data_IF_530053233251
#
_entry.id   IF_530053233251
#
_cell.length_a   1.000
_cell.length_b   1.000
_cell.length_c   1.000
_cell.angle_alpha   90.00
_cell.angle_beta   90.00
_cell.angle_gamma   90.00
#
_symmetry.space_group_name_H-M   'P 1'
#
loop_
_entity.id
_entity.type
_entity.pdbx_description
1 polymer ?
#
# COMPACT_ATOMS: atom_id res chain seq x y z
N UNK A 1 10.53 -4.85 19.51
CA UNK A 1 9.63 -5.55 19.93
C UNK A 1 8.50 -4.08 19.96
N UNK A 2 8.62 -3.00 20.40
CA UNK A 2 8.19 -1.96 20.79
C UNK A 2 7.20 -1.34 19.27
N UNK A 3 7.94 -0.91 18.37
CA UNK A 3 7.56 -0.26 16.59
C UNK A 3 6.81 -1.28 16.03
N UNK A 4 6.91 -2.30 16.38
CA UNK A 4 5.82 -3.44 15.94
C UNK A 4 4.33 -3.38 16.00
N UNK A 5 4.47 -3.05 17.40
CA UNK A 5 2.62 -2.91 17.72
C UNK A 5 1.94 -1.76 17.54
N UNK A 6 3.24 -0.35 17.88
CA UNK A 6 3.02 0.89 17.31
C UNK A 6 2.37 0.85 15.91
N UNK A 7 3.23 0.08 14.69
CA UNK A 7 2.43 0.22 13.16
C UNK A 7 1.02 -0.84 13.19
N UNK A 8 0.75 -1.87 13.77
CA UNK A 8 -0.58 -2.24 13.60
C UNK A 8 -1.68 -0.80 14.34
N UNK A 9 -1.62 -0.39 15.07
CA UNK A 9 -2.18 0.93 15.98
C UNK A 9 -2.70 2.29 14.87
N UNK A 10 -1.81 2.33 13.65
CA UNK A 10 -1.96 3.61 13.17
C UNK A 10 -3.50 3.26 12.30
N UNK A 11 -3.84 4.85 12.70
CA UNK A 11 -5.16 4.57 12.06
C UNK A 11 -4.75 5.07 10.49
N UNK A 12 -6.00 5.15 9.52
CA UNK A 12 -5.52 5.29 7.88
C UNK A 12 -5.03 6.64 7.76
N UNK A 13 -5.55 7.20 8.56
CA UNK A 13 -5.15 8.93 9.04
C UNK A 13 -3.98 9.13 8.95
N UNK A 14 -3.26 8.47 9.90
CA UNK A 14 -1.95 8.13 10.46
C UNK A 14 -1.07 8.09 9.58
N UNK A 15 -1.27 7.11 8.91
CA UNK A 15 -0.77 6.15 8.16
C UNK A 15 -0.38 6.86 6.49
N UNK A 16 -1.46 7.63 5.89
CA UNK A 16 -1.67 8.76 5.17
C UNK A 16 -1.12 10.17 5.37
N UNK A 17 -0.82 10.50 6.78
CA UNK A 17 0.16 11.59 7.09
C UNK A 17 1.44 11.12 7.08
N UNK A 18 2.47 10.20 6.59
CA UNK A 18 3.33 9.75 6.73
C UNK A 18 4.35 10.25 5.38
N UNK A 19 5.55 10.32 5.81
CA UNK A 19 6.53 10.78 4.77
C UNK A 19 6.35 9.72 3.31
N UNK A 20 5.78 9.95 2.33
CA UNK A 20 5.51 8.74 1.36
C UNK A 20 6.39 9.13 -0.09
N UNK A 21 7.44 10.49 -0.26
CA UNK A 21 7.76 10.91 -1.41
C UNK A 21 9.09 10.05 -1.66
N UNK A 22 9.95 9.26 -0.95
CA UNK A 22 10.92 7.97 -1.74
C UNK A 22 10.57 6.55 -1.42
N UNK A 23 9.14 6.08 -1.36
CA UNK A 23 8.46 4.89 -0.63
C UNK A 23 9.58 3.54 -1.44
N UNK A 24 9.70 2.85 -1.70
CA UNK A 24 10.30 1.97 -2.11
C UNK A 24 8.70 0.79 -2.67
N UNK A 25 8.18 0.81 -3.81
CA UNK A 25 7.35 -0.26 -4.20
C UNK A 25 7.96 -1.67 -4.94
N UNK A 26 8.26 -2.44 -4.26
CA UNK A 26 8.02 -4.07 -4.62
C UNK A 26 7.87 -5.08 -5.20
N UNK A 27 6.02 -4.38 -5.61
CA UNK A 27 5.27 -5.21 -6.42
C UNK A 27 3.37 -6.03 -4.78
N UNK A 28 2.78 -6.37 -5.39
CA UNK A 28 1.67 -6.14 -4.77
C UNK A 28 1.30 -8.07 -4.50
N UNK A 29 0.47 -8.45 -3.87
CA UNK A 29 -0.42 -9.88 -3.44
C UNK A 29 -1.78 -9.88 -2.84
N UNK A 30 -2.58 -10.20 -3.34
CA UNK A 30 -3.64 -10.76 -3.12
C UNK A 30 -3.50 -11.62 -1.72
N UNK A 31 -4.22 -11.63 -1.09
CA UNK A 31 -4.41 -12.49 0.69
C UNK A 31 -5.11 -13.29 0.26
N UNK A 32 -4.79 -14.29 -0.32
CA UNK A 32 -5.50 -15.57 -0.40
C UNK A 32 -6.06 -16.85 0.99
N UNK A 33 -4.99 -16.75 2.39
CA UNK A 33 -5.22 -17.77 3.33
C UNK A 33 -5.65 -16.59 3.97
N UNK A 34 -7.55 -16.41 3.65
CA UNK A 34 -7.97 -15.37 4.46
C UNK A 34 -9.19 -16.27 5.28
N UNK A 35 -10.18 -16.42 6.66
CA UNK A 35 -10.93 -16.87 6.88
C UNK A 35 -12.04 -16.80 6.19
N UNK A 36 -12.93 -17.49 5.97
CA UNK A 36 -14.45 -17.32 5.18
C UNK A 36 -14.65 -16.47 5.00
N UNK A 37 -14.75 -14.88 6.36
CA UNK A 37 -15.83 -13.91 6.57
C UNK A 37 -14.73 -13.20 6.66
N UNK A 38 -13.46 -13.32 6.24
CA UNK A 38 -12.04 -12.01 6.39
C UNK A 38 -12.95 -11.37 4.90
N UNK A 39 -12.16 -9.85 4.68
CA UNK A 39 -12.56 -8.48 3.69
C UNK A 39 -11.50 -9.09 2.36
N UNK A 40 -11.74 -9.03 0.95
CA UNK A 40 -10.78 -9.36 0.36
C UNK A 40 -9.82 -8.03 0.47
N UNK A 41 -8.15 -8.86 0.37
CA UNK A 41 -7.36 -8.06 0.92
C UNK A 41 -5.96 -8.01 -0.07
N UNK A 42 -5.45 -6.71 -0.40
CA UNK A 42 -4.53 -7.01 -1.36
C UNK A 42 -3.10 -6.01 -0.20
N UNK A 43 -2.06 -6.75 -0.67
CA UNK A 43 -1.07 -6.60 0.12
C UNK A 43 -0.03 -5.54 -0.19
N UNK A 44 0.21 -3.98 -0.43
CA UNK A 44 0.99 -3.82 -1.03
C UNK A 44 2.25 -3.21 -0.71
N UNK A 45 3.64 -3.69 -1.09
CA UNK A 45 5.13 -4.26 -0.80
C UNK A 45 5.58 -2.03 -0.80
N UNK A 46 4.97 -1.43 0.07
CA UNK A 46 5.17 -0.42 -0.19
C UNK A 46 5.56 0.40 1.13
N UNK A 47 7.00 0.92 1.15
CA UNK A 47 8.10 0.80 2.33
C UNK A 47 8.59 2.68 2.22
N UNK A 48 8.01 3.24 3.31
CA UNK A 48 8.66 4.48 3.06
C UNK A 48 9.93 4.60 3.95
N UNK A 49 10.43 5.60 3.60
CA UNK A 49 11.84 5.71 4.30
C UNK A 49 11.71 5.73 5.50
N UNK A 50 11.34 6.13 6.45
CA UNK A 50 11.32 6.39 7.77
C UNK A 50 10.39 4.44 8.34
N UNK A 51 10.11 3.85 7.45
CA UNK A 51 9.53 2.52 8.06
C UNK A 51 9.63 1.40 6.81
N UNK A 52 11.24 1.47 6.61
CA UNK A 52 11.75 0.48 5.37
C UNK A 52 11.10 -1.27 5.48
N UNK A 53 10.44 -1.36 6.76
CA UNK A 53 10.20 -2.54 6.73
C UNK A 53 8.55 -2.86 7.07
N UNK A 54 8.07 -2.21 6.75
CA UNK A 54 6.58 -2.04 6.65
C UNK A 54 6.01 -2.59 4.90
N UNK A 55 4.40 -2.79 5.24
CA UNK A 55 3.71 -3.13 4.39
C UNK A 55 2.11 -2.45 4.29
N UNK A 56 1.60 -1.81 3.52
CA UNK A 56 0.15 -1.70 3.30
C UNK A 56 -1.05 -2.77 3.15
N UNK A 57 -1.67 -2.93 3.96
CA UNK A 57 -2.56 -3.70 3.89
C UNK A 57 -4.11 -3.12 3.65
N UNK A 58 -4.38 -3.34 2.44
CA UNK A 58 -5.65 -2.91 1.90
C UNK A 58 -6.86 -3.41 1.99
N UNK A 59 -7.88 -3.27 2.48
CA UNK A 59 -8.55 -4.27 2.65
C UNK A 59 -10.21 -3.67 2.09
N UNK A 60 -10.98 -4.68 1.67
CA UNK A 60 -12.41 -4.26 0.89
C UNK A 60 -11.62 -3.34 -0.49
N UNK A 61 -10.65 -4.33 -0.72
CA UNK A 61 -10.43 -4.01 -2.50
C UNK A 61 -11.38 -3.39 -3.31
N UNK A 62 -11.30 -1.89 -4.39
CA UNK A 62 -12.07 -2.29 -5.52
C UNK A 62 -11.06 -1.11 -6.66
N UNK A 63 -11.57 -1.53 -7.69
CA UNK A 63 -11.18 -0.23 -8.79
C UNK A 63 -9.80 -0.72 -8.85
N UNK A 64 -9.10 -1.72 -8.76
CA UNK A 64 -7.58 -1.85 -8.77
C UNK A 64 -7.30 -1.83 -10.21
N UNK A 65 -6.02 -0.44 -10.58
CA UNK A 65 -5.58 -0.69 -11.60
C UNK A 65 -4.17 -0.68 -11.32
N UNK A 66 -3.27 -1.32 -12.59
CA UNK A 66 -1.73 -1.04 -12.53
C UNK A 66 -1.38 -1.58 -14.25
N UNK A 67 -0.99 -0.12 -14.44
CA UNK A 67 -0.31 0.10 -15.98
C UNK A 67 0.86 0.04 -16.38
N UNK A 68 1.41 -0.87 -15.19
CA UNK A 68 3.22 -1.82 -14.95
C UNK A 68 3.60 -1.57 -16.09
N UNK A 69 5.26 -1.55 -16.37
CA UNK A 69 5.79 -2.10 -17.83
C UNK A 69 6.95 -3.26 -17.36
N UNK A 70 6.19 -4.40 -17.27
CA UNK A 70 6.97 -5.23 -16.03
C UNK A 70 8.33 -5.86 -16.96
N UNK A 71 8.08 -5.00 -18.31
CA UNK A 71 9.54 -5.64 -19.14
C UNK A 71 10.99 -5.09 -18.32
N UNK A 72 10.75 -3.94 -17.77
CA UNK A 72 11.99 -3.11 -16.95
C UNK A 72 11.59 -2.84 -15.94
N UNK A 73 10.60 -3.69 -15.00
CA UNK A 73 10.58 -3.92 -13.59
C UNK A 73 11.21 -5.42 -12.86
N UNK A 74 12.46 -5.08 -12.48
CA UNK A 74 12.95 -6.02 -11.64
C UNK A 74 13.56 -5.35 -10.12
N UNK A 75 13.14 -6.52 -9.21
CA UNK A 75 13.53 -5.66 -7.82
C UNK A 75 12.45 -4.64 -7.76
N UNK A 76 12.99 -3.96 -6.56
CA UNK A 76 12.19 -2.88 -6.39
C UNK A 76 12.85 -1.72 -6.80
N UNK A 77 11.37 -0.60 -6.84
CA UNK A 77 11.68 0.98 -7.20
C UNK A 77 11.14 1.89 -6.43
N UNK A 78 11.71 2.57 -6.60
CA UNK A 78 11.24 4.11 -6.08
C UNK A 78 10.12 4.53 -6.55
N UNK A 79 9.51 4.95 -5.63
CA UNK A 79 8.42 5.58 -6.27
C UNK A 79 8.21 7.53 -6.00
N UNK A 80 7.92 8.17 -7.32
CA UNK A 80 7.98 9.14 -7.58
C UNK A 80 7.28 10.03 -6.04
N UNK A 81 5.48 9.38 -6.09
CA UNK A 81 4.43 9.83 -5.21
C UNK A 81 3.75 8.45 -4.58
N UNK A 82 3.46 8.75 -3.59
CA UNK A 82 2.66 7.92 -2.92
C UNK A 82 1.58 8.56 -2.17
N UNK A 83 0.17 8.72 -2.96
CA UNK A 83 -0.84 9.42 -2.26
C UNK A 83 -2.23 8.72 -1.82
N UNK A 84 -2.37 9.21 -0.95
CA UNK A 84 -3.88 8.10 0.38
C UNK A 84 -4.78 9.44 0.19
N UNK A 85 -5.81 9.72 -0.71
CA UNK A 85 -7.03 10.40 -0.49
C UNK A 85 -7.95 10.04 0.05
N UNK A 86 -8.62 10.33 0.73
CA UNK A 86 -9.89 9.76 1.41
C UNK A 86 -11.16 10.37 -0.02
N UNK A 87 -12.26 9.45 0.37
CA UNK A 87 -12.98 9.14 -0.96
C UNK A 87 -14.45 9.74 -0.45
N UNK A 88 -14.87 10.60 -0.84
CA UNK A 88 -16.35 10.85 -0.25
C UNK A 88 -17.41 10.05 -0.16
N UNK A 89 -17.55 8.72 -0.51
CA UNK A 89 -18.56 7.70 -0.49
C UNK A 89 -17.63 6.96 0.91
N UNK A 90 -16.87 7.51 1.50
CA UNK A 90 -15.98 6.89 2.42
C UNK A 90 -15.01 5.94 1.92
N UNK A 91 -13.97 5.31 2.51
CA UNK A 91 -12.86 4.51 2.44
C UNK A 91 -11.69 5.37 2.04
N UNK A 92 -10.86 4.78 0.89
CA UNK A 92 -9.38 5.66 1.25
C UNK A 92 -9.34 4.77 -0.65
N UNK A 93 -8.46 5.75 -1.43
CA UNK A 93 -7.82 5.87 -2.47
C UNK A 93 -6.32 6.22 -2.44
N UNK A 94 -5.83 4.86 -2.94
CA UNK A 94 -4.13 4.48 -2.82
C UNK A 94 -3.82 4.24 -4.00
N UNK A 95 -3.10 5.85 -4.50
CA UNK A 95 -2.21 6.08 -5.67
C UNK A 95 -0.24 5.68 -5.54
N UNK A 96 0.32 5.04 -6.81
CA UNK A 96 1.66 4.90 -5.88
C UNK A 96 2.20 5.48 -7.54
N UNK A 97 2.72 6.73 -8.33
CA UNK A 97 3.72 6.57 -9.51
C UNK A 97 5.03 6.21 -9.08
N UNK A 98 5.29 5.77 -10.68
CA UNK A 98 6.50 4.74 -10.53
C UNK A 98 7.03 5.56 -11.78
N UNK A 99 6.51 6.09 -12.58
CA UNK A 99 7.05 6.99 -13.81
C UNK A 99 8.38 6.65 -14.19
N UNK A 100 9.00 6.31 -15.04
CA UNK A 100 8.19 6.12 -16.38
C UNK A 100 7.56 4.89 -16.71
N UNK A 101 7.57 3.67 -15.27
CA UNK A 101 7.53 2.46 -15.29
C UNK A 101 5.76 2.29 -15.31
N UNK A 102 5.19 3.38 -15.11
CA UNK A 102 3.52 3.09 -14.98
C UNK A 102 3.44 3.79 -13.86
N UNK A 103 1.98 3.36 -13.25
CA UNK A 103 1.40 3.57 -11.69
C UNK A 103 0.12 2.43 -11.47
N UNK A 104 -0.15 2.58 -10.06
CA UNK A 104 -0.80 1.98 -9.44
C UNK A 104 -2.00 2.73 -8.99
N UNK A 105 -2.94 2.18 -9.18
CA UNK A 105 -4.11 2.83 -8.38
C UNK A 105 -5.58 1.58 -7.64
N UNK A 106 -5.70 2.13 -6.49
CA UNK A 106 -7.03 0.99 -6.30
C UNK A 106 -7.95 1.99 -4.88
N UNK A 107 -8.75 1.21 -4.82
CA UNK A 107 -9.55 1.88 -3.55
C UNK A 107 -9.58 1.04 -2.28
N UNK A 108 -9.79 1.04 -1.24
CA UNK A 108 -9.85 0.25 0.22
C UNK A 108 -11.16 1.05 0.99
N UNK A 109 -11.85 0.22 1.38
CA UNK A 109 -12.62 0.58 2.70
C UNK A 109 -11.84 1.27 4.09
N UNK A 110 -10.47 0.89 4.25
CA UNK A 110 -9.43 0.66 5.12
C UNK A 110 -8.38 0.19 4.68
N UNK A 111 -7.17 0.75 5.22
CA UNK A 111 -6.05 0.26 5.25
C UNK A 111 -5.03 0.35 6.77
N UNK A 112 -3.93 -0.24 6.42
CA UNK A 112 -3.01 -0.18 8.05
C UNK A 112 -1.67 -0.91 7.31
N UNK A 113 -0.50 -0.42 8.44
CA UNK A 113 0.84 -0.57 8.20
C UNK A 113 0.92 -2.06 8.56
N UNK A 114 1.45 -3.25 8.38
CA UNK A 114 2.11 -4.61 8.91
C UNK A 114 3.61 -4.41 8.62
N UNK A 115 4.16 -4.99 9.17
CA UNK A 115 5.30 -5.68 9.45
C UNK A 115 5.66 -6.11 8.16
N UNK A 116 6.57 -5.97 7.45
CA UNK A 116 7.71 -6.78 6.52
C UNK A 116 7.83 -8.12 7.09
N UNK A 117 7.59 -9.58 6.44
CA UNK A 117 7.50 -10.65 6.56
C UNK A 117 9.54 -11.07 5.90
#
# INVERSE_FOLDING_TARGET
MLVKAMMNELSPHKVAELAWGDAWFSGFRWLDEQAPDSPPALLLYLRPSLFPESIVKCEWVRDFVSDLDYRDLSGSVPAWDVEFAELPSGGWRIAVDLRPRGRLSLECGSFSLLPAA
#
